data_IF_635196999168
#
_entry.id   IF_635196999168
#
_cell.length_a   1.000
_cell.length_b   1.000
_cell.length_c   1.000
_cell.angle_alpha   90.00
_cell.angle_beta   90.00
_cell.angle_gamma   90.00
#
_symmetry.space_group_name_H-M   'P 1'
#
loop_
_entity.id
_entity.type
_entity.pdbx_description
1 polymer ?
#
# COMPACT_ATOMS: atom_id res chain seq x y z
N UNK A 1 -5.81 -2.30 -37.51
CA UNK A 1 -5.10 -1.44 -37.06
C UNK A 1 -5.79 -0.37 -36.56
N UNK A 2 -6.44 0.21 -35.65
CA UNK A 2 -7.02 1.32 -35.69
C UNK A 2 -6.15 2.71 -35.13
N UNK A 3 -6.50 3.63 -35.88
CA UNK A 3 -5.52 4.84 -35.86
C UNK A 3 -6.36 5.66 -35.45
N UNK A 4 -6.08 6.60 -33.93
CA UNK A 4 -6.82 7.20 -33.82
C UNK A 4 -5.91 8.26 -34.03
N UNK A 5 -6.24 9.80 -34.49
CA UNK A 5 -5.72 10.55 -34.40
C UNK A 5 -6.27 12.17 -33.38
N UNK A 6 -5.33 12.62 -33.41
CA UNK A 6 -5.61 13.85 -32.15
C UNK A 6 -4.90 15.37 -32.66
N UNK A 7 -5.71 16.01 -32.67
CA UNK A 7 -5.19 17.94 -33.10
C UNK A 7 -3.90 18.11 -31.81
N UNK A 8 -2.72 18.29 -32.35
CA UNK A 8 -1.76 18.82 -31.57
C UNK A 8 -1.94 19.65 -29.87
N UNK A 9 -3.14 20.22 -30.38
CA UNK A 9 -3.15 21.00 -29.36
C UNK A 9 -3.86 20.75 -28.21
N UNK A 10 -4.66 19.95 -28.66
CA UNK A 10 -5.41 19.01 -27.60
C UNK A 10 -4.66 18.00 -26.75
N UNK A 11 -3.62 17.38 -27.85
CA UNK A 11 -2.19 16.62 -26.66
C UNK A 11 -1.37 17.65 -26.27
N UNK A 12 -1.26 18.64 -26.54
CA UNK A 12 -0.49 19.81 -25.51
C UNK A 12 -1.53 19.89 -24.57
N UNK A 13 -2.33 20.02 -24.10
CA UNK A 13 -3.30 20.21 -23.49
C UNK A 13 -3.40 19.14 -22.45
N UNK A 14 -3.20 18.01 -23.05
CA UNK A 14 -3.44 16.91 -22.58
C UNK A 14 -2.06 17.13 -21.19
N UNK A 15 -0.95 16.80 -21.97
CA UNK A 15 0.39 16.81 -21.15
C UNK A 15 0.60 17.67 -20.66
N UNK A 16 -0.01 19.17 -20.49
CA UNK A 16 0.07 20.38 -19.66
C UNK A 16 -1.30 19.68 -18.40
N UNK A 17 -1.74 19.28 -18.61
CA UNK A 17 -2.49 18.29 -17.51
C UNK A 17 -2.00 17.39 -16.67
N UNK A 18 -1.00 16.60 -17.22
CA UNK A 18 -0.25 15.51 -16.58
C UNK A 18 0.65 16.31 -15.96
N UNK A 19 1.32 16.98 -16.27
CA UNK A 19 2.87 17.93 -15.50
C UNK A 19 2.10 18.39 -13.94
N UNK A 20 0.51 18.93 -14.53
CA UNK A 20 -0.04 19.43 -12.98
C UNK A 20 -0.32 18.78 -12.08
N UNK A 21 -0.67 17.29 -12.69
CA UNK A 21 -1.23 16.53 -11.89
C UNK A 21 0.16 15.74 -11.26
N UNK A 22 1.04 15.96 -12.05
CA UNK A 22 3.16 15.31 -11.05
C UNK A 22 3.16 16.53 -9.82
N UNK A 23 2.72 17.79 -10.35
CA UNK A 23 3.33 18.70 -9.36
C UNK A 23 2.71 18.34 -8.20
N UNK A 24 1.01 17.80 -8.32
CA UNK A 24 0.33 18.00 -7.04
C UNK A 24 0.26 16.72 -6.35
N UNK A 25 0.74 15.37 -6.97
CA UNK A 25 1.34 14.40 -5.87
C UNK A 25 2.67 14.81 -5.51
N UNK A 26 3.41 15.60 -5.99
CA UNK A 26 5.22 15.85 -5.41
C UNK A 26 4.87 16.35 -3.90
N UNK A 27 4.01 17.22 -4.23
CA UNK A 27 3.51 18.24 -3.58
C UNK A 27 2.88 17.82 -2.30
N UNK A 28 1.72 16.69 -2.44
CA UNK A 28 0.83 16.11 -1.61
C UNK A 28 2.02 15.13 -0.62
N UNK A 29 3.05 14.16 -1.06
CA UNK A 29 4.00 13.68 -0.87
C UNK A 29 4.67 14.44 0.08
N UNK A 30 5.63 15.54 -0.29
CA UNK A 30 6.33 16.45 0.67
C UNK A 30 5.99 16.80 2.03
N UNK A 31 4.03 16.82 2.46
CA UNK A 31 3.50 17.06 3.00
C UNK A 31 3.07 16.08 4.23
N UNK A 32 3.16 14.79 4.07
CA UNK A 32 3.05 13.79 5.00
C UNK A 32 4.42 14.10 6.07
N UNK A 33 3.69 14.64 7.66
CA UNK A 33 4.58 14.63 8.32
C UNK A 33 5.64 13.42 8.81
N UNK A 34 5.06 12.49 8.71
CA UNK A 34 5.40 11.32 9.25
C UNK A 34 6.53 10.44 8.44
N UNK A 35 7.92 10.32 8.77
CA UNK A 35 8.67 9.23 8.23
C UNK A 35 7.83 8.12 7.49
N UNK A 36 6.95 8.02 8.45
CA UNK A 36 6.42 6.35 8.04
C UNK A 36 4.76 6.33 7.94
N UNK A 37 4.04 5.58 7.19
CA UNK A 37 2.86 5.17 7.25
C UNK A 37 2.16 4.73 8.04
N UNK A 38 1.50 5.22 8.89
CA UNK A 38 0.53 4.57 9.60
C UNK A 38 -0.84 4.27 9.53
N UNK A 39 -1.15 3.07 9.46
CA UNK A 39 -2.85 3.09 9.06
C UNK A 39 -4.06 2.59 10.41
N UNK A 40 -5.11 3.15 10.42
CA UNK A 40 -5.94 2.41 11.22
C UNK A 40 -6.16 1.60 11.20
N UNK A 41 -7.64 0.64 11.71
CA UNK A 41 -7.94 -0.33 12.03
C UNK A 41 -8.42 -0.55 10.64
N UNK A 42 -9.48 -0.34 9.85
CA UNK A 42 -10.27 -0.56 8.78
C UNK A 42 -9.06 -0.78 7.43
N UNK A 43 -7.72 0.28 7.50
CA UNK A 43 -7.25 0.29 6.18
C UNK A 43 -6.68 -0.87 6.54
N UNK A 44 -6.25 -1.06 8.29
CA UNK A 44 -4.87 -2.87 8.27
C UNK A 44 -5.82 -3.64 7.70
N UNK A 45 -6.99 -3.97 7.93
CA UNK A 45 -7.83 -4.80 7.75
C UNK A 45 -8.35 -5.24 6.29
N UNK A 46 -8.31 -3.80 5.67
CA UNK A 46 -8.27 -3.80 4.52
C UNK A 46 -7.04 -4.59 3.31
N UNK A 47 -5.80 -3.97 4.14
CA UNK A 47 -4.69 -4.43 3.51
C UNK A 47 -4.33 -6.25 3.55
N UNK A 48 -4.79 -6.08 4.90
CA UNK A 48 -4.20 -8.24 4.98
C UNK A 48 -5.07 -8.91 4.84
N UNK A 49 -6.62 -8.02 4.14
CA UNK A 49 -7.72 -9.24 3.70
C UNK A 49 -8.16 -9.85 5.04
N UNK A 50 -8.35 -9.18 6.33
CA UNK A 50 -8.55 -10.06 8.02
C UNK A 50 -10.16 -9.26 8.11
N UNK A 51 -10.38 -9.69 9.29
CA UNK A 51 -11.67 -9.60 9.64
C UNK A 51 -11.24 -8.01 11.23
N UNK A 52 -11.53 -7.33 12.02
CA UNK A 52 -11.40 -6.61 12.82
C UNK A 52 -11.17 -7.65 14.10
N UNK A 53 -12.07 -8.46 14.41
CA UNK A 53 -11.86 -9.56 15.25
C UNK A 53 -10.27 -10.33 14.98
N UNK A 54 -9.96 -11.09 14.16
CA UNK A 54 -8.93 -11.57 13.98
C UNK A 54 -7.54 -10.17 14.17
N UNK A 55 -7.79 -9.13 13.51
CA UNK A 55 -6.98 -8.08 13.79
C UNK A 55 -6.65 -7.53 15.23
N UNK A 56 -7.72 -7.78 16.14
CA UNK A 56 -7.87 -7.75 17.72
C UNK A 56 -7.24 -8.68 18.20
N UNK A 57 -6.60 -10.05 17.38
CA UNK A 57 -6.48 -11.44 18.46
C UNK A 57 -4.71 -11.10 18.01
N UNK A 58 -4.53 -10.68 16.85
CA UNK A 58 -3.02 -10.58 16.44
C UNK A 58 -2.78 -9.30 17.50
N UNK A 59 -2.99 -8.31 18.10
CA UNK A 59 -3.11 -7.42 18.69
C UNK A 59 -2.85 -7.90 19.87
N UNK A 60 -4.11 -8.99 20.81
CA UNK A 60 -3.76 -9.41 22.31
C UNK A 60 -2.87 -10.53 22.24
N UNK A 61 -2.07 -10.99 21.36
CA UNK A 61 -1.40 -12.29 21.29
C UNK A 61 0.07 -11.53 20.92
N UNK A 62 0.58 -10.31 20.43
CA UNK A 62 1.61 -9.66 20.22
C UNK A 62 2.23 -9.77 19.10
N UNK A 63 1.48 -10.38 17.64
CA UNK A 63 1.69 -10.69 16.23
C UNK A 63 1.89 -9.38 15.89
N UNK A 64 1.13 -8.66 15.64
CA UNK A 64 1.45 -6.82 15.48
C UNK A 64 1.96 -6.26 16.04
N UNK A 65 2.46 -5.70 16.23
CA UNK A 65 3.02 -3.83 16.54
C UNK A 65 2.01 -3.16 16.20
N UNK A 66 1.52 -2.28 17.21
CA UNK A 66 0.64 -0.65 16.85
C UNK A 66 1.11 -0.36 18.11
N UNK A 67 0.54 0.86 17.80
CA UNK A 67 0.45 2.18 18.53
C UNK A 67 -1.21 2.36 19.08
N UNK A 68 -1.53 2.78 20.09
CA UNK A 68 -2.84 3.41 20.69
C UNK A 68 -2.86 4.56 21.18
N UNK A 69 -3.56 5.79 20.88
CA UNK A 69 -3.71 7.21 20.57
C UNK A 69 -5.43 7.18 21.28
N UNK A 70 -5.63 7.53 22.43
CA UNK A 70 -7.17 8.33 22.75
C UNK A 70 -8.14 6.96 22.53
N UNK A 71 -7.76 5.63 22.29
CA UNK A 71 -8.56 4.93 22.27
C UNK A 71 -8.15 4.02 21.04
N UNK A 72 -8.15 4.95 20.22
CA UNK A 72 -8.01 4.86 18.31
C UNK A 72 -6.11 3.74 18.20
N UNK A 73 -6.38 2.85 17.41
CA UNK A 73 -5.49 2.28 17.53
C UNK A 73 -4.76 2.34 15.53
N UNK A 74 -3.19 2.62 15.44
CA UNK A 74 -2.42 2.57 14.44
C UNK A 74 -1.94 1.50 14.32
N UNK A 75 -1.45 1.04 13.65
CA UNK A 75 -0.76 0.18 12.60
C UNK A 75 0.49 0.60 11.71
N UNK A 76 2.09 0.22 11.54
CA UNK A 76 2.60 0.92 10.89
C UNK A 76 3.05 0.23 9.80
N UNK A 77 3.27 0.51 8.41
CA UNK A 77 3.39 0.43 7.90
C UNK A 77 4.32 -0.98 7.42
N UNK A 78 5.27 -0.55 8.08
CA UNK A 78 6.46 -1.78 8.06
C UNK A 78 6.36 -3.19 9.28
N UNK A 79 5.55 -2.57 10.24
CA UNK A 79 5.06 -3.52 11.31
C UNK A 79 4.06 -4.40 10.06
N UNK A 80 3.51 -4.39 9.67
CA UNK A 80 2.58 -4.96 8.74
C UNK A 80 3.23 -5.62 7.56
N UNK A 81 4.51 -4.77 6.92
CA UNK A 81 5.64 -6.06 5.92
C UNK A 81 6.70 -6.63 7.36
N UNK A 82 6.82 -6.53 7.96
CA UNK A 82 7.44 -7.62 9.19
C UNK A 82 6.42 -8.51 9.16
N UNK A 83 5.17 -8.69 9.23
CA UNK A 83 4.35 -9.71 9.55
C UNK A 83 4.04 -10.65 8.40
N UNK A 84 3.89 -9.64 7.27
CA UNK A 84 3.71 -10.83 5.87
C UNK A 84 5.11 -11.72 5.57
N UNK A 85 6.72 -10.68 5.60
CA UNK A 85 8.32 -11.42 5.78
C UNK A 85 7.77 -12.55 6.67
N UNK A 86 7.46 -12.18 8.33
CA UNK A 86 7.63 -13.62 9.17
C UNK A 86 6.50 -14.81 8.34
N UNK A 87 5.79 -14.55 7.80
CA UNK A 87 4.54 -15.44 7.41
C UNK A 87 4.66 -16.04 5.46
N UNK A 88 5.76 -15.24 5.55
CA UNK A 88 6.03 -16.12 3.99
C UNK A 88 7.21 -17.30 3.82
N UNK A 89 5.99 -18.22 3.24
CA UNK A 89 6.33 -19.92 2.89
C UNK A 89 6.98 -19.59 1.22
N UNK A 90 8.59 -20.37 1.41
CA UNK A 90 9.00 -20.39 0.09
C UNK A 90 8.40 -21.60 -1.07
N UNK A 91 8.00 -20.78 -2.07
CA UNK A 91 7.55 -21.66 -2.98
C UNK A 91 7.68 -22.78 -3.39
N UNK A 92 7.10 -23.86 -3.81
CA UNK A 92 7.79 -25.35 -3.98
C UNK A 92 8.51 -25.33 -5.37
N UNK A 93 9.66 -25.80 -4.67
CA UNK A 93 10.94 -26.21 -6.12
C UNK A 93 10.40 -26.67 -6.99
N UNK A 94 10.33 -26.07 -8.43
CA UNK A 94 9.47 -26.82 -9.79
C UNK A 94 10.51 -28.20 -9.64
N UNK A 95 9.67 -29.27 -10.08
CA UNK A 95 10.64 -30.42 -10.27
C UNK A 95 11.42 -30.37 -11.35
N UNK A 96 12.58 -30.54 -11.09
CA UNK A 96 13.54 -30.72 -12.52
C UNK A 96 12.82 -31.67 -13.39
N UNK A 97 12.60 -31.11 -14.73
CA UNK A 97 12.83 -32.18 -15.70
C UNK A 97 13.57 -32.31 -16.37
N UNK A 98 13.90 -33.72 -16.29
CA UNK A 98 15.36 -34.17 -16.98
C UNK A 98 14.54 -34.49 -18.08
N UNK A 99 14.70 -34.09 -19.09
CA UNK A 99 14.83 -34.33 -20.85
C UNK A 99 15.87 -35.27 -20.78
#
# INVERSE_FOLDING_TARGET
MEVVTIQSEVFQQLLSKLDNLESYFKHVVKQQPLSEQWLDIEETCQLLKISKRTLQGYRDQGIITYSQVGGKIYVSASAIEEHLRNHTRKAFKKPKISI
#
